data_IF_938439015638
#
_entry.id   IF_938439015638
#
_cell.length_a   1.000
_cell.length_b   1.000
_cell.length_c   1.000
_cell.angle_alpha   90.00
_cell.angle_beta   90.00
_cell.angle_gamma   90.00
#
_symmetry.space_group_name_H-M   'P 1'
#
loop_
_entity.id
_entity.type
_entity.pdbx_description
1 polymer ?
#
# COMPACT_ATOMS: atom_id res chain seq x y z
N UNK A 1 13.93 -32.67 -15.77
CA UNK A 1 14.09 -33.95 -16.41
C UNK A 1 15.09 -34.94 -15.58
N UNK A 2 14.42 -36.29 -15.14
CA UNK A 2 14.90 -36.85 -14.91
C UNK A 2 14.45 -38.49 -15.39
N UNK A 3 15.94 -39.02 -15.87
CA UNK A 3 15.93 -40.03 -16.64
C UNK A 3 16.05 -41.26 -16.01
N UNK A 4 15.06 -42.13 -15.85
CA UNK A 4 15.31 -43.44 -14.64
C UNK A 4 15.37 -44.76 -15.91
N UNK A 5 16.57 -45.31 -15.76
CA UNK A 5 16.48 -46.50 -16.96
C UNK A 5 15.87 -47.56 -16.20
N UNK A 6 15.49 -48.12 -16.67
CA UNK A 6 15.06 -50.17 -16.09
C UNK A 6 14.97 -50.90 -17.44
N UNK A 7 15.64 -52.34 -17.34
CA UNK A 7 16.38 -52.55 -18.42
C UNK A 7 15.16 -53.34 -18.85
N UNK A 8 14.11 -53.00 -19.50
CA UNK A 8 13.20 -53.25 -20.57
C UNK A 8 12.80 -51.91 -20.87
N UNK A 9 12.52 -51.92 -22.54
CA UNK A 9 12.60 -50.72 -23.36
C UNK A 9 11.27 -50.23 -23.43
N UNK A 10 11.01 -49.16 -21.56
CA UNK A 10 10.16 -48.53 -21.52
C UNK A 10 10.51 -47.05 -21.02
N UNK A 11 10.72 -45.90 -22.42
CA UNK A 11 11.08 -45.04 -21.49
C UNK A 11 9.88 -44.19 -21.31
N UNK A 12 9.59 -44.21 -19.63
CA UNK A 12 8.62 -43.33 -19.14
C UNK A 12 9.12 -41.83 -19.22
N UNK A 13 8.75 -41.04 -19.61
CA UNK A 13 8.45 -39.74 -19.74
C UNK A 13 7.47 -39.53 -18.55
N UNK A 14 8.24 -38.88 -17.53
CA UNK A 14 7.44 -38.72 -16.07
C UNK A 14 7.88 -36.88 -16.42
N UNK A 15 6.61 -36.50 -17.48
CA UNK A 15 6.21 -35.34 -17.36
C UNK A 15 6.21 -34.94 -15.90
N UNK A 16 6.97 -34.08 -15.50
CA UNK A 16 6.86 -33.29 -13.86
C UNK A 16 6.09 -32.20 -13.99
N UNK A 17 4.61 -32.52 -13.94
CA UNK A 17 3.40 -31.64 -14.02
C UNK A 17 3.82 -30.73 -12.16
N UNK A 18 5.06 -29.89 -13.22
CA UNK A 18 4.95 -28.71 -11.60
C UNK A 18 3.56 -28.11 -11.59
N UNK A 19 2.61 -28.22 -10.58
CA UNK A 19 1.60 -26.89 -10.25
C UNK A 19 1.98 -25.52 -10.08
N UNK A 20 0.93 -24.72 -10.75
CA UNK A 20 1.18 -23.40 -10.83
C UNK A 20 1.31 -22.68 -9.31
N UNK A 21 2.22 -22.05 -9.16
CA UNK A 21 2.83 -21.65 -7.71
C UNK A 21 1.73 -19.72 -7.64
N UNK A 22 1.54 -20.11 -6.65
CA UNK A 22 0.24 -18.92 -6.13
C UNK A 22 1.08 -18.49 -4.43
N UNK A 23 0.86 -16.62 -4.84
CA UNK A 23 0.83 -16.23 -3.42
C UNK A 23 0.15 -16.91 -2.27
N UNK A 24 0.45 -16.64 -1.00
CA UNK A 24 -0.58 -16.94 -0.17
C UNK A 24 -1.97 -16.30 -0.20
N UNK A 25 -1.54 -14.87 -0.50
CA UNK A 25 -2.48 -13.36 -0.90
C UNK A 25 -3.44 -14.52 -1.79
N UNK A 26 -3.13 -14.55 -2.70
CA UNK A 26 -4.03 -14.93 -3.70
C UNK A 26 -4.64 -16.44 -3.19
N UNK A 27 -4.00 -17.20 -2.82
CA UNK A 27 -4.71 -18.57 -2.25
C UNK A 27 -5.70 -17.56 -1.33
N UNK A 28 -5.60 -16.84 -0.52
CA UNK A 28 -7.10 -16.69 0.59
C UNK A 28 -8.31 -15.42 -0.40
N UNK A 29 -7.92 -14.98 -1.35
CA UNK A 29 -8.58 -14.63 -2.28
C UNK A 29 -9.80 -16.00 -3.09
N UNK A 30 -8.78 -16.99 -3.27
CA UNK A 30 -9.79 -17.83 -3.98
C UNK A 30 -10.49 -18.77 -2.70
N UNK A 31 -9.88 -18.59 -1.15
CA UNK A 31 -10.71 -18.76 -0.84
C UNK A 31 -12.00 -18.02 -0.07
N UNK A 32 -11.75 -16.69 -0.71
CA UNK A 32 -13.03 -15.60 -0.06
C UNK A 32 -14.44 -16.08 -1.31
N UNK A 33 -14.15 -16.29 -2.70
CA UNK A 33 -14.49 -16.57 -3.71
C UNK A 33 -15.31 -17.62 -3.45
N UNK A 34 -14.70 -19.42 -2.68
CA UNK A 34 -15.26 -20.41 -2.28
C UNK A 34 -16.46 -20.29 -1.67
N UNK A 35 -15.81 -19.33 0.19
CA UNK A 35 -16.76 -18.91 1.06
C UNK A 35 -17.68 -18.11 1.02
N UNK A 36 -18.21 -17.39 -0.46
CA UNK A 36 -18.91 -16.37 -0.02
C UNK A 36 -19.90 -16.33 0.31
N UNK A 37 -20.69 -17.38 0.60
CA UNK A 37 -21.78 -17.62 0.89
C UNK A 37 -21.86 -18.52 2.28
N UNK A 38 -20.19 -18.57 3.18
CA UNK A 38 -20.61 -18.67 4.65
C UNK A 38 -19.55 -17.37 4.91
N UNK A 39 -21.01 -16.50 6.09
CA UNK A 39 -20.65 -15.01 6.12
C UNK A 39 -19.44 -15.30 7.20
N UNK A 40 -19.22 -16.15 8.10
CA UNK A 40 -18.45 -15.93 9.27
C UNK A 40 -16.95 -16.48 8.97
N UNK A 41 -16.60 -17.52 7.45
CA UNK A 41 -15.90 -17.88 7.16
C UNK A 41 -15.23 -17.00 6.49
N UNK A 42 -16.33 -16.35 5.68
CA UNK A 42 -15.40 -15.15 4.49
C UNK A 42 -15.13 -13.91 5.35
N UNK A 43 -15.78 -13.66 6.85
CA UNK A 43 -15.40 -12.04 6.93
C UNK A 43 -14.24 -12.40 7.84
N UNK A 44 -13.89 -13.69 8.72
CA UNK A 44 -12.61 -13.94 9.49
C UNK A 44 -11.35 -14.00 8.21
N UNK A 45 -11.96 -14.38 6.25
CA UNK A 45 -10.80 -14.41 5.29
C UNK A 45 -11.01 -13.07 5.02
N UNK A 46 -11.76 -11.93 5.12
CA UNK A 46 -10.96 -10.83 4.92
C UNK A 46 -10.74 -10.09 5.88
N UNK A 47 -10.54 -10.27 7.24
CA UNK A 47 -9.76 -9.71 8.16
C UNK A 47 -8.47 -10.53 8.29
N UNK A 48 -8.01 -11.64 7.96
CA UNK A 48 -7.24 -11.75 7.85
C UNK A 48 -6.44 -11.32 6.24
N UNK A 49 -7.07 -11.17 5.32
CA UNK A 49 -6.69 -10.13 4.10
C UNK A 49 -6.41 -8.98 4.35
N UNK A 50 -6.57 -7.71 5.44
CA UNK A 50 -5.95 -6.99 5.80
C UNK A 50 -5.31 -6.75 7.09
N UNK A 51 -5.15 -8.11 8.10
CA UNK A 51 -4.40 -7.77 9.18
C UNK A 51 -3.66 -8.71 8.89
N UNK A 52 -3.14 -9.67 7.79
CA UNK A 52 -2.36 -10.60 7.77
C UNK A 52 -2.25 -11.88 8.89
N UNK A 53 -1.44 -12.68 9.15
CA UNK A 53 -1.69 -14.06 9.76
C UNK A 53 -0.62 -13.16 10.81
N UNK A 54 -0.78 -13.48 12.15
CA UNK A 54 -0.72 -13.07 13.24
C UNK A 54 -0.45 -14.46 14.82
N UNK A 55 -1.22 -15.41 14.43
CA UNK A 55 -0.56 -16.13 14.88
C UNK A 55 -0.51 -17.99 14.64
N UNK A 56 -0.23 -18.77 14.92
CA UNK A 56 0.43 -19.89 14.52
C UNK A 56 -1.49 -20.62 14.32
N UNK A 57 -1.76 -20.39 15.42
CA UNK A 57 -3.80 -21.18 15.12
C UNK A 57 -4.44 -20.29 14.38
N UNK A 58 -3.80 -19.27 13.69
CA UNK A 58 -4.69 -18.66 12.50
C UNK A 58 -4.25 -19.06 11.20
N UNK A 59 -2.65 -19.64 11.33
CA UNK A 59 -2.17 -20.37 10.01
C UNK A 59 -2.64 -21.54 9.82
N UNK A 60 -2.68 -22.31 11.02
CA UNK A 60 -3.07 -23.69 11.27
C UNK A 60 -4.89 -23.40 10.55
N UNK A 61 -5.53 -22.88 10.81
CA UNK A 61 -6.89 -22.90 10.71
C UNK A 61 -6.76 -22.27 8.90
N UNK A 62 -6.28 -21.33 8.44
CA UNK A 62 -6.40 -21.16 6.96
C UNK A 62 -5.68 -22.48 6.28
N UNK A 63 -4.57 -23.13 6.69
CA UNK A 63 -3.84 -24.25 5.98
C UNK A 63 -5.02 -25.20 5.83
N UNK A 64 -5.77 -25.40 7.25
CA UNK A 64 -6.90 -26.75 7.36
C UNK A 64 -7.84 -26.28 5.65
N UNK A 65 -8.78 -24.88 5.79
CA UNK A 65 -9.07 -24.41 4.46
C UNK A 65 -8.59 -24.35 3.17
N UNK A 66 -7.55 -24.63 2.80
CA UNK A 66 -6.97 -24.90 1.79
C UNK A 66 -7.01 -26.42 1.34
N UNK A 67 -6.76 -27.28 2.49
CA UNK A 67 -6.46 -28.94 2.22
C UNK A 67 -8.16 -29.33 2.16
N UNK A 68 -8.95 -28.56 2.83
CA UNK A 68 -10.64 -28.55 2.78
C UNK A 68 -11.22 -28.22 1.59
N UNK A 69 -10.53 -27.46 1.03
CA UNK A 69 -11.23 -26.44 -0.29
C UNK A 69 -10.50 -27.49 -1.40
N UNK A 70 -9.49 -28.31 -1.36
CA UNK A 70 -8.65 -28.76 -2.46
C UNK A 70 -8.11 -27.98 -3.01
N UNK A 71 -7.53 -26.67 -2.80
CA UNK A 71 -6.73 -25.66 -3.32
C UNK A 71 -5.43 -26.57 -3.67
N UNK A 72 -4.64 -27.00 -2.33
CA UNK A 72 -3.73 -27.70 -2.43
C UNK A 72 -3.04 -28.34 -3.80
N UNK A 73 -4.54 -29.10 -4.11
CA UNK A 73 -4.26 -29.73 -5.29
C UNK A 73 -3.86 -29.75 -6.49
N UNK A 74 -4.93 -28.17 -6.67
CA UNK A 74 -4.79 -27.43 -7.67
C UNK A 74 -3.21 -26.28 -8.04
N UNK A 75 -3.13 -25.78 -6.98
CA UNK A 75 -1.92 -25.04 -6.81
C UNK A 75 -0.86 -25.22 -5.77
N UNK A 76 0.31 -24.75 -6.29
CA UNK A 76 1.37 -24.36 -5.04
C UNK A 76 1.12 -23.12 -3.92
N UNK A 77 1.01 -23.27 -2.92
CA UNK A 77 0.93 -21.95 -1.79
C UNK A 77 2.20 -21.41 -1.55
N UNK A 78 3.09 -20.38 -2.23
CA UNK A 78 3.86 -20.40 -1.79
C UNK A 78 3.74 -19.34 -0.81
N UNK A 79 4.56 -19.29 0.17
CA UNK A 79 5.32 -18.83 1.98
C UNK A 79 6.08 -18.02 1.58
N UNK A 80 7.24 -17.93 0.58
CA UNK A 80 8.35 -17.13 0.38
C UNK A 80 8.06 -15.45 0.10
N UNK A 81 8.93 -14.78 0.79
CA UNK A 81 8.72 -13.13 0.85
C UNK A 81 9.06 -12.72 -0.59
N UNK A 82 9.25 -13.03 -1.53
CA UNK A 82 9.32 -13.09 -3.04
C UNK A 82 7.76 -13.21 -3.69
N UNK A 83 7.56 -14.14 -3.96
CA UNK A 83 6.04 -14.67 -4.31
C UNK A 83 4.97 -13.29 -3.71
N UNK A 84 5.23 -13.06 -1.83
CA UNK A 84 4.34 -11.92 -1.18
C UNK A 84 4.50 -10.82 -1.47
N UNK A 85 5.70 -10.27 -1.88
CA UNK A 85 6.19 -8.65 -2.65
C UNK A 85 5.49 -8.58 -3.82
N UNK A 86 5.65 -9.76 -4.65
CA UNK A 86 5.71 -10.19 -6.05
C UNK A 86 3.78 -9.73 -6.23
N UNK A 87 2.92 -10.31 -5.50
CA UNK A 87 1.58 -10.69 -5.76
C UNK A 87 1.24 -9.51 -6.14
N UNK A 88 0.58 -9.59 -7.45
CA UNK A 88 -0.27 -8.47 -8.46
C UNK A 88 -1.51 -8.57 -7.86
N UNK A 89 -2.53 -9.53 -7.41
CA UNK A 89 -3.63 -9.34 -6.79
C UNK A 89 -3.75 -7.97 -5.99
N UNK A 90 -2.72 -8.28 -4.78
CA UNK A 90 -2.56 -8.04 -3.68
C UNK A 90 -2.41 -6.54 -3.52
N UNK A 91 -1.09 -5.97 -4.58
CA UNK A 91 -0.99 -4.50 -4.88
C UNK A 91 -2.24 -4.24 -5.13
N UNK A 92 -2.95 -4.13 -6.57
CA UNK A 92 -4.27 -4.59 -7.14
C UNK A 92 -5.22 -4.12 -6.36
N UNK A 93 -5.93 -4.78 -5.45
CA UNK A 93 -6.71 -4.63 -3.94
C UNK A 93 -6.09 -3.65 -3.16
N UNK A 94 -4.87 -3.09 -2.43
CA UNK A 94 -4.71 -1.97 -1.93
C UNK A 94 -4.91 -1.10 -2.83
N UNK A 95 -4.53 -0.92 -3.92
CA UNK A 95 -4.60 0.45 -4.50
C UNK A 95 -6.17 0.59 -4.97
N UNK A 96 -7.04 -0.63 -5.40
CA UNK A 96 -8.75 -0.30 -5.33
C UNK A 96 -9.01 0.28 -3.64
N UNK A 97 -8.99 -0.57 -2.84
CA UNK A 97 -9.31 -0.02 -1.76
C UNK A 97 -8.98 1.08 -1.19
N UNK A 98 -8.13 1.74 -1.39
CA UNK A 98 -7.61 3.31 -0.80
C UNK A 98 -8.36 4.02 -2.10
N UNK A 99 -8.49 3.78 -3.01
CA UNK A 99 -9.60 4.56 -3.89
C UNK A 99 -11.12 4.73 -3.46
N UNK A 100 -11.36 3.48 -2.99
CA UNK A 100 -12.85 3.71 -2.44
C UNK A 100 -12.96 3.79 -0.92
N UNK A 101 -12.07 3.64 -0.05
CA UNK A 101 -11.82 4.09 0.92
C UNK A 101 -11.45 6.08 1.27
N UNK A 102 -10.93 6.28 0.18
CA UNK A 102 -11.03 7.58 0.08
C UNK A 102 -11.99 8.34 -0.16
N UNK A 103 -12.90 8.00 -1.41
CA UNK A 103 -14.26 8.44 -1.49
C UNK A 103 -15.63 8.19 -0.47
N UNK A 104 -15.43 7.12 -0.21
CA UNK A 104 -16.59 7.02 1.48
C UNK A 104 -16.10 7.94 2.24
N UNK A 105 -14.95 7.92 2.70
CA UNK A 105 -14.64 9.32 4.11
C UNK A 105 -14.26 10.67 3.67
N UNK A 106 -14.54 10.99 2.21
CA UNK A 106 -13.99 12.65 2.39
C UNK A 106 -15.59 12.93 2.88
N UNK A 107 -16.36 12.51 2.92
CA UNK A 107 -18.00 13.10 3.29
C UNK A 107 -17.90 13.40 4.48
N UNK A 108 -16.77 12.39 5.38
CA UNK A 108 -16.96 12.68 6.71
C UNK A 108 -16.19 12.85 7.48
N UNK A 109 -15.17 14.03 6.51
CA UNK A 109 -13.87 14.56 7.03
C UNK A 109 -13.82 16.27 6.98
N UNK A 110 -14.01 16.79 7.81
CA UNK A 110 -14.47 18.12 7.86
C UNK A 110 -12.76 19.37 7.20
N UNK A 111 -14.16 19.98 6.69
CA UNK A 111 -12.64 20.79 5.64
C UNK A 111 -12.42 22.11 5.99
N UNK A 112 -12.73 22.23 7.47
CA UNK A 112 -12.24 23.50 8.71
C UNK A 112 -11.27 22.79 9.25
N UNK A 113 -11.47 21.60 10.04
CA UNK A 113 -10.28 20.95 10.52
C UNK A 113 -8.93 20.54 9.85
N UNK A 114 -9.22 20.00 8.28
CA UNK A 114 -7.76 20.09 7.08
C UNK A 114 -7.17 21.85 6.97
N UNK A 115 -7.98 22.59 6.80
CA UNK A 115 -7.62 24.18 6.72
C UNK A 115 -7.01 24.23 7.86
N UNK A 116 -7.14 23.88 9.21
CA UNK A 116 -6.33 24.39 10.53
C UNK A 116 -5.06 23.56 10.60
N UNK A 117 -5.26 22.02 10.38
CA UNK A 117 -4.11 21.51 10.33
C UNK A 117 -2.97 21.71 9.39
N UNK A 118 -3.34 21.94 8.39
CA UNK A 118 -2.34 22.81 7.14
C UNK A 118 -1.67 24.08 7.41
N UNK A 119 -2.38 24.98 8.38
CA UNK A 119 -2.16 26.42 8.90
C UNK A 119 -1.08 26.17 9.90
N UNK A 120 -1.13 25.59 10.54
CA UNK A 120 -0.76 24.89 11.50
C UNK A 120 0.62 24.30 11.20
N UNK A 121 0.89 23.23 10.28
CA UNK A 121 1.68 22.54 9.80
C UNK A 121 2.87 23.97 9.13
N UNK A 122 1.98 24.50 8.24
CA UNK A 122 2.81 26.01 7.73
C UNK A 122 3.34 26.50 8.58
N UNK A 123 2.89 27.40 9.56
CA UNK A 123 2.86 28.16 10.52
C UNK A 123 4.83 27.38 11.89
N UNK A 124 4.30 26.26 11.79
CA UNK A 124 5.56 25.18 12.44
C UNK A 124 6.98 25.19 11.33
N UNK A 125 6.97 25.27 10.06
CA UNK A 125 8.00 25.47 9.30
C UNK A 125 8.83 26.56 9.66
N UNK A 126 10.40 26.08 9.47
CA UNK A 126 10.96 27.66 9.37
C UNK A 126 11.25 28.08 8.13
N UNK A 127 11.13 29.67 7.95
CA UNK A 127 10.88 30.80 6.83
C UNK A 127 11.75 30.40 5.68
N UNK A 128 12.82 29.82 5.81
CA UNK A 128 13.40 29.31 4.65
C UNK A 128 12.66 28.04 3.87
N UNK A 129 12.55 27.14 4.67
CA UNK A 129 11.57 25.87 4.19
C UNK A 129 9.91 26.06 3.59
N UNK A 130 9.42 26.97 4.09
CA UNK A 130 8.18 27.81 3.91
C UNK A 130 8.14 28.73 2.62
N UNK A 131 9.23 29.06 2.18
CA UNK A 131 9.69 29.96 0.92
C UNK A 131 9.63 28.94 -0.08
N UNK A 132 10.92 27.83 -0.02
CA UNK A 132 11.09 26.71 -0.47
C UNK A 132 9.75 26.42 -1.21
N UNK A 133 8.83 25.66 -0.15
CA UNK A 133 7.49 25.42 -0.78
C UNK A 133 6.90 26.37 -1.37
N UNK A 134 6.56 27.37 -1.05
CA UNK A 134 5.50 28.30 -1.67
C UNK A 134 6.20 28.19 -3.34
N UNK A 135 7.74 28.50 -3.34
CA UNK A 135 8.45 28.60 -5.01
C UNK A 135 8.03 27.39 -5.77
N UNK A 136 7.94 25.99 -5.07
CA UNK A 136 7.11 24.88 -6.22
C UNK A 136 5.44 25.10 -6.13
N UNK A 137 4.53 25.38 -5.05
CA UNK A 137 3.23 25.36 -5.32
C UNK A 137 2.85 26.97 -6.25
N UNK A 138 4.03 28.00 -6.17
CA UNK A 138 3.60 29.30 -7.50
C UNK A 138 4.44 28.77 -8.68
N UNK A 139 5.20 27.50 -9.01
CA UNK A 139 5.88 27.05 -10.05
C UNK A 139 7.14 28.18 -10.41
N UNK A 140 7.66 29.18 -9.08
CA UNK A 140 8.75 29.44 -9.72
C UNK A 140 9.88 28.77 -9.76
N UNK A 141 10.52 27.18 -8.93
CA UNK A 141 10.71 26.60 -8.97
C UNK A 141 10.62 25.34 -9.56
N UNK A 142 11.41 24.24 -10.92
CA UNK A 142 11.13 23.34 -11.08
C UNK A 142 10.90 22.54 -10.07
N UNK A 143 9.57 21.95 -10.39
CA UNK A 143 9.66 20.62 -9.10
C UNK A 143 10.74 19.11 -9.83
N UNK A 144 11.26 19.37 -10.66
CA UNK A 144 12.33 18.18 -11.33
C UNK A 144 13.51 18.50 -10.48
N UNK A 145 13.61 19.73 -10.08
CA UNK A 145 14.76 19.75 -9.47
C UNK A 145 14.72 18.85 -8.23
N UNK A 146 13.45 18.46 -7.38
CA UNK A 146 13.66 17.57 -5.69
C UNK A 146 12.44 16.45 -6.03
N UNK A 147 12.95 15.26 -6.08
CA UNK A 147 12.04 14.02 -6.02
C UNK A 147 11.04 14.09 -5.55
N UNK A 148 11.13 14.43 -4.11
CA UNK A 148 9.90 14.28 -3.45
C UNK A 148 9.18 15.23 -4.28
N UNK A 149 9.08 16.72 -4.67
CA UNK A 149 8.32 17.77 -4.83
C UNK A 149 7.74 17.47 -6.48
N UNK A 150 8.72 16.51 -6.79
CA UNK A 150 8.11 16.10 -8.12
C UNK A 150 6.91 15.39 -7.61
N UNK A 151 7.31 13.76 -7.30
CA UNK A 151 5.89 13.40 -6.76
C UNK A 151 4.86 13.96 -6.30
N UNK A 152 4.65 14.93 -5.45
CA UNK A 152 3.88 16.05 -4.43
C UNK A 152 2.95 16.63 -5.67
N UNK A 153 3.84 17.48 -6.65
CA UNK A 153 3.39 18.19 -7.95
C UNK A 153 2.66 17.42 -8.85
N UNK A 154 3.16 16.22 -9.21
CA UNK A 154 2.36 15.27 -9.78
C UNK A 154 0.84 14.80 -9.33
N UNK A 155 0.89 14.02 -8.07
CA UNK A 155 -0.53 14.31 -7.00
C UNK A 155 -1.44 15.30 -7.11
N UNK A 156 -1.23 16.36 -7.01
CA UNK A 156 -1.84 17.52 -7.04
C UNK A 156 -2.03 17.95 -8.46
N UNK A 157 -1.85 17.55 -9.45
CA UNK A 157 -1.99 18.10 -11.17
C UNK A 157 -3.24 16.94 -11.22
N UNK A 158 -2.75 15.60 -10.78
CA UNK A 158 -3.38 14.41 -11.27
C UNK A 158 -5.08 14.56 -10.49
N UNK A 159 -5.10 15.23 -9.00
CA UNK A 159 -6.54 15.42 -8.75
C UNK A 159 -7.72 16.42 -9.22
N UNK A 160 -6.87 17.13 -9.79
CA UNK A 160 -6.99 18.48 -10.93
C UNK A 160 -7.99 17.59 -11.95
N UNK A 161 -6.89 17.14 -12.91
CA UNK A 161 -7.33 16.93 -14.11
C UNK A 161 -7.68 15.63 -14.74
N UNK A 162 -6.99 14.70 -13.87
CA UNK A 162 -7.29 13.20 -13.87
C UNK A 162 -8.81 12.65 -14.17
N UNK A 163 -9.21 11.62 -15.18
CA UNK A 163 -10.71 11.18 -14.88
C UNK A 163 -11.23 10.67 -14.16
N UNK A 164 -10.16 9.82 -13.00
CA UNK A 164 -11.08 9.19 -11.98
C UNK A 164 -11.01 9.96 -10.68
N UNK A 165 -10.32 11.54 -10.64
CA UNK A 165 -10.69 12.55 -9.94
C UNK A 165 -12.31 13.33 -10.56
N UNK A 166 -12.25 13.19 -11.50
CA UNK A 166 -13.91 13.64 -12.10
C UNK A 166 -15.00 13.70 -11.73
N UNK A 167 -14.98 12.42 -10.87
CA UNK A 167 -16.37 11.90 -10.13
C UNK A 167 -16.57 12.81 -9.02
N UNK A 168 -15.28 12.83 -8.38
CA UNK A 168 -15.30 14.34 -7.17
C UNK A 168 -16.15 15.43 -7.54
N UNK A 169 -16.94 15.36 -6.25
CA UNK A 169 -17.38 17.26 -6.15
C UNK A 169 -16.32 18.32 -6.04
N UNK A 170 -16.39 19.30 -6.17
CA UNK A 170 -15.64 20.13 -5.77
C UNK A 170 -14.58 20.29 -4.66
N UNK A 171 -15.71 20.21 -3.35
CA UNK A 171 -15.16 20.43 -2.10
C UNK A 171 -14.65 19.40 -1.98
N UNK A 172 -14.65 18.19 -2.32
CA UNK A 172 -13.89 16.67 -2.21
C UNK A 172 -12.91 16.57 -2.72
N UNK A 173 -12.59 17.60 -3.90
CA UNK A 173 -11.34 17.49 -4.87
C UNK A 173 -10.38 18.67 -3.97
N UNK A 174 -11.01 19.33 -3.21
CA UNK A 174 -10.21 20.34 -2.12
C UNK A 174 -9.61 19.72 -0.92
N UNK A 175 -10.40 18.67 -0.44
CA UNK A 175 -9.69 18.02 0.70
C UNK A 175 -8.51 17.65 0.10
N UNK A 176 -9.19 16.51 -0.69
CA UNK A 176 -7.49 15.58 -1.39
C UNK A 176 -6.51 16.35 -1.58
N UNK A 177 -6.54 17.53 -1.95
CA UNK A 177 -5.46 18.64 -2.34
C UNK A 177 -4.72 19.33 -1.06
N UNK A 178 -5.80 19.85 0.32
CA UNK A 178 -5.47 19.64 1.66
C UNK A 178 -4.86 18.39 2.04
N UNK A 179 -5.30 17.31 2.02
CA UNK A 179 -4.34 16.04 2.18
C UNK A 179 -2.95 15.87 2.03
N UNK A 180 -3.01 16.11 0.84
CA UNK A 180 -1.98 15.86 0.11
C UNK A 180 -0.55 17.37 0.13
N UNK A 181 -1.39 18.48 0.57
CA UNK A 181 -0.50 19.54 1.19
C UNK A 181 0.35 19.19 2.82
N UNK A 182 -0.80 18.56 3.10
CA UNK A 182 -0.38 18.14 4.71
C UNK A 182 0.19 17.23 4.40
N UNK A 183 0.17 16.01 3.75
CA UNK A 183 1.46 15.27 3.91
C UNK A 183 2.67 15.90 3.38
N UNK A 184 2.93 16.73 2.83
CA UNK A 184 4.00 16.95 2.23
C UNK A 184 4.63 18.15 3.54
N UNK A 185 3.84 19.10 3.81
CA UNK A 185 4.60 20.33 4.71
C UNK A 185 4.64 19.60 6.24
N UNK A 186 3.98 18.12 6.37
CA UNK A 186 4.78 17.15 7.85
C UNK A 186 6.30 16.69 6.91
N UNK A 187 6.15 16.01 6.07
CA UNK A 187 7.62 15.67 5.79
C UNK A 187 8.43 16.78 5.58
N UNK A 188 8.23 17.75 5.29
CA UNK A 188 9.13 19.20 6.03
C UNK A 188 9.54 19.11 7.46
N UNK A 189 8.86 18.35 7.78
CA UNK A 189 9.59 18.24 9.50
C UNK A 189 10.34 17.60 10.00
N UNK A 190 10.37 16.89 8.90
CA UNK A 190 11.57 15.29 9.41
C UNK A 190 12.93 15.57 10.05
N UNK A 191 13.73 16.76 9.27
CA UNK A 191 14.43 16.84 10.01
C UNK A 191 14.92 18.04 11.45
N UNK A 192 13.51 17.98 11.61
CA UNK A 192 12.96 19.44 12.63
C UNK A 192 13.56 18.98 14.05
N UNK A 193 14.35 19.63 14.91
CA UNK A 193 14.65 19.06 16.17
C UNK A 193 13.84 19.50 17.53
N UNK A 194 13.17 20.71 17.02
CA UNK A 194 11.88 20.93 17.89
C UNK A 194 10.55 20.21 17.61
N UNK A 195 10.35 19.47 16.85
CA UNK A 195 9.12 18.71 16.81
C UNK A 195 9.60 16.71 17.51
N UNK A 196 8.48 16.63 18.67
CA UNK A 196 9.02 15.57 19.55
C UNK A 196 8.95 14.42 18.51
N UNK A 197 9.24 13.47 19.35
CA UNK A 197 8.89 11.86 18.68
C UNK A 197 9.81 11.53 17.37
N UNK A 198 11.09 11.91 17.55
CA UNK A 198 12.47 11.65 16.69
C UNK A 198 13.16 10.44 16.62
N UNK A 199 11.77 9.38 16.14
CA UNK A 199 12.38 7.96 15.91
C UNK A 199 13.55 8.14 14.71
N UNK A 200 13.90 8.76 13.78
CA UNK A 200 14.38 8.30 12.47
C UNK A 200 15.72 7.69 13.34
N UNK A 201 16.61 6.83 12.29
CA UNK A 201 17.79 6.22 12.84
C UNK A 201 17.78 5.62 14.19
N UNK A 202 16.60 5.33 14.51
CA UNK A 202 16.33 4.09 15.86
C UNK A 202 15.51 3.31 15.67
N UNK A 203 15.23 2.12 16.15
CA UNK A 203 14.18 1.05 15.93
C UNK A 203 13.91 0.45 14.12
N UNK A 204 12.90 0.39 13.83
CA UNK A 204 12.54 -0.13 12.34
C UNK A 204 12.92 1.33 11.48
N UNK A 205 13.19 2.55 12.01
CA UNK A 205 13.56 3.44 10.89
C UNK A 205 15.31 3.34 10.89
N UNK A 206 16.22 2.87 11.85
CA UNK A 206 17.34 2.45 11.62
C UNK A 206 17.83 1.84 9.71
N UNK A 207 18.83 2.53 9.15
CA UNK A 207 18.99 1.83 8.26
C UNK A 207 19.79 0.27 7.74
N UNK A 208 19.78 -0.02 9.08
CA UNK A 208 20.25 -1.63 8.98
C UNK A 208 18.91 -2.42 9.47
N UNK A 209 17.76 -1.57 10.31
CA UNK A 209 16.33 -2.60 10.06
C UNK A 209 15.30 -1.70 9.18
N UNK A 210 15.46 -0.91 8.79
CA UNK A 210 13.83 -0.44 7.78
C UNK A 210 13.87 -1.39 6.44
N UNK A 211 15.08 -2.14 6.21
CA UNK A 211 14.94 -3.24 5.01
C UNK A 211 15.07 -2.85 3.35
N UNK A 212 14.93 -1.28 3.33
CA UNK A 212 15.20 -0.40 1.92
C UNK A 212 16.31 -0.87 1.16
N UNK A 213 16.20 -1.42 -0.10
CA UNK A 213 17.00 -1.25 -0.94
C UNK A 213 16.83 -0.52 -1.82
N UNK A 214 17.47 0.70 -2.64
CA UNK A 214 16.95 1.17 -3.87
C UNK A 214 17.67 0.28 -5.15
N UNK A 215 16.65 0.12 -5.75
CA UNK A 215 17.07 -0.97 -7.36
C UNK A 215 17.97 0.02 -7.49
N UNK A 216 19.38 -0.18 -9.02
CA UNK A 216 19.46 0.05 -9.91
C UNK A 216 18.39 1.14 -10.91
N UNK A 217 18.62 2.21 -11.08
CA UNK A 217 17.80 3.36 -11.93
C UNK A 217 18.09 2.31 -13.17
N UNK A 218 16.62 2.31 -13.73
CA UNK A 218 16.05 1.75 -14.74
C UNK A 218 16.46 3.20 -16.23
N UNK A 219 16.87 2.36 -17.13
CA UNK A 219 17.11 3.47 -18.25
C UNK A 219 16.24 5.04 -18.21
N UNK A 220 16.57 6.11 -18.92
CA UNK A 220 15.48 7.74 -18.92
C UNK A 220 14.31 6.84 -19.63
N UNK A 221 13.37 7.73 -19.12
CA UNK A 221 11.94 7.40 -20.16
C UNK A 221 12.83 8.18 -21.15
N UNK A 222 12.20 7.43 -22.70
CA UNK A 222 12.26 7.87 -24.05
C UNK A 222 11.53 8.72 -24.43
N UNK A 223 11.47 9.74 -25.69
CA UNK A 223 10.16 10.33 -26.25
C UNK A 223 9.01 8.91 -26.25
N UNK A 224 9.45 7.88 -26.56
CA UNK A 224 8.50 6.46 -27.14
C UNK A 224 7.74 6.35 -26.18
N UNK A 225 8.48 6.30 -24.68
CA UNK A 225 7.68 6.09 -23.60
C UNK A 225 7.86 6.76 -22.55
N UNK A 226 7.40 8.24 -22.28
CA UNK A 226 7.81 9.37 -22.09
C UNK A 226 7.59 9.28 -20.12
N UNK A 227 6.65 7.93 -19.74
CA UNK A 227 6.71 7.68 -18.65
C UNK A 227 7.56 6.46 -17.85
N UNK A 228 7.67 6.24 -16.49
CA UNK A 228 8.44 5.24 -16.25
C UNK A 228 7.14 4.18 -15.64
N UNK A 229 5.79 4.55 -15.62
CA UNK A 229 4.62 3.52 -15.17
C UNK A 229 3.42 4.56 -15.86
N UNK A 230 2.37 3.57 -16.29
CA UNK A 230 0.96 4.21 -16.21
C UNK A 230 0.05 3.66 -15.23
N UNK A 231 0.86 3.24 -14.10
CA UNK A 231 -0.17 2.55 -13.11
C UNK A 231 -0.28 3.06 -11.63
N UNK A 232 -1.30 3.80 -11.12
CA UNK A 232 -1.46 4.43 -9.90
C UNK A 232 -1.22 3.47 -8.79
N UNK A 233 -0.94 3.50 -7.19
CA UNK A 233 -0.93 2.75 -6.34
C UNK A 233 0.39 2.00 -6.18
N UNK A 234 0.12 1.07 -5.98
CA UNK A 234 1.01 -0.16 -5.60
C UNK A 234 1.47 -0.98 -6.93
N UNK A 235 0.60 -1.01 -7.79
CA UNK A 235 0.82 -1.85 -9.09
C UNK A 235 2.24 -1.46 -9.94
N UNK A 236 2.86 -2.22 -9.99
CA UNK A 236 4.09 -2.47 -10.94
C UNK A 236 4.26 -1.63 -11.90
N UNK A 237 5.14 -1.39 -12.72
CA UNK A 237 4.94 -1.40 -14.20
C UNK A 237 4.87 -2.37 -14.93
N UNK A 238 5.64 -3.49 -14.70
CA UNK A 238 5.28 -4.84 -15.48
C UNK A 238 3.94 -5.10 -15.26
N UNK A 239 3.39 -5.43 -14.36
CA UNK A 239 1.82 -5.91 -13.82
C UNK A 239 0.59 -5.26 -14.82
N UNK A 240 -0.20 -6.32 -15.05
CA UNK A 240 -0.85 -6.03 -15.96
C UNK A 240 -2.19 -5.05 -15.67
N UNK A 241 -2.85 -3.95 -16.26
CA UNK A 241 -3.46 -3.27 -15.40
C UNK A 241 -4.53 -2.93 -16.33
N UNK A 242 -5.75 -3.06 -16.58
CA UNK A 242 -6.83 -2.62 -17.87
C UNK A 242 -6.58 -1.27 -18.04
N UNK A 243 -6.90 -0.82 -19.32
CA UNK A 243 -6.77 0.82 -19.90
C UNK A 243 -7.89 1.64 -19.10
N UNK A 244 -9.22 0.86 -18.95
CA UNK A 244 -10.56 1.43 -18.55
C UNK A 244 -10.46 1.22 -16.61
N UNK A 245 -9.37 1.08 -16.53
CA UNK A 245 -8.94 0.53 -14.49
C UNK A 245 -8.73 2.31 -13.99
N UNK A 246 -9.28 2.06 -12.21
CA UNK A 246 -8.73 3.10 -11.52
C UNK A 246 -7.13 3.36 -11.87
N UNK A 247 -7.13 1.98 -11.61
CA UNK A 247 -5.48 1.82 -11.34
C UNK A 247 -4.48 2.43 -12.68
N UNK A 248 -4.91 2.50 -13.33
CA UNK A 248 -4.78 3.04 -14.79
C UNK A 248 -4.39 4.68 -15.06
N UNK A 249 -3.50 5.38 -15.55
CA UNK A 249 -3.40 6.15 -16.00
C UNK A 249 -2.61 6.84 -17.36
N UNK A 250 -3.49 7.02 -18.17
CA UNK A 250 -2.54 7.41 -19.69
C UNK A 250 -1.90 8.49 -19.60
N UNK A 251 -1.62 9.46 -18.84
CA UNK A 251 -0.80 10.32 -18.44
C UNK A 251 0.11 9.82 -17.28
N UNK A 252 0.92 9.00 -17.74
CA UNK A 252 1.48 7.99 -16.34
C UNK A 252 2.48 9.08 -15.70
N UNK A 253 3.92 8.75 -14.92
CA UNK A 253 4.82 9.56 -13.87
C UNK A 253 5.68 9.36 -14.99
N UNK A 254 6.44 10.93 -14.77
CA UNK A 254 7.80 11.08 -15.12
C UNK A 254 8.58 10.35 -14.14
N UNK A 255 8.28 9.76 -12.59
CA UNK A 255 9.32 9.57 -12.10
C UNK A 255 9.03 8.27 -11.79
N UNK A 256 9.90 7.72 -10.96
CA UNK A 256 10.00 6.25 -10.62
C UNK A 256 9.51 6.24 -9.46
N UNK A 257 8.21 5.16 -9.43
CA UNK A 257 7.43 5.13 -8.51
C UNK A 257 8.11 4.64 -7.31
N UNK A 258 7.98 4.55 -5.75
CA UNK A 258 8.20 3.65 -5.06
C UNK A 258 8.33 2.73 -5.01
N UNK A 259 7.19 1.72 -5.03
CA UNK A 259 7.12 0.23 -5.59
C UNK A 259 7.99 -0.68 -6.70
N UNK A 260 8.13 0.57 -7.34
CA UNK A 260 8.88 -0.16 -8.94
C UNK A 260 10.47 0.05 -8.33
N UNK A 261 10.91 1.37 -7.62
CA UNK A 261 12.56 2.04 -7.26
C UNK A 261 12.67 0.66 -5.92
N UNK A 262 12.38 0.27 -5.43
CA UNK A 262 12.38 -0.52 -4.49
C UNK A 262 11.95 -1.95 -4.61
N UNK A 263 13.45 -2.21 -3.41
CA UNK A 263 13.31 -4.18 -3.15
C UNK A 263 14.03 -4.16 -1.38
N UNK A 264 13.30 -5.31 -1.26
CA UNK A 264 13.74 -5.07 0.28
C UNK A 264 15.27 -6.27 1.21
N UNK A 265 15.69 -5.79 1.45
CA UNK A 265 16.73 -6.62 3.00
C UNK A 265 15.83 -7.72 3.53
N UNK A 266 15.90 -9.32 3.12
CA UNK A 266 15.29 -10.25 3.61
C UNK A 266 15.91 -10.37 5.16
N UNK A 267 17.47 -10.10 5.51
CA UNK A 267 17.52 -10.11 7.17
C UNK A 267 16.84 -9.03 7.88
N UNK A 268 16.60 -7.62 7.47
CA UNK A 268 16.42 -6.76 8.65
C UNK A 268 14.87 -6.84 8.82
N UNK A 269 14.43 -6.48 10.30
CA UNK A 269 14.13 -6.72 11.10
C UNK A 269 12.17 -5.81 10.61
N UNK A 270 12.23 -5.44 9.84
CA UNK A 270 10.95 -4.72 9.37
C UNK A 270 10.46 -5.59 8.07
N UNK A 271 11.30 -6.30 7.36
CA UNK A 271 11.25 -6.63 6.08
C UNK A 271 10.63 -8.32 6.86
N UNK A 272 11.65 -8.99 7.94
CA UNK A 272 11.30 -9.79 8.77
C UNK A 272 9.91 -10.06 9.01
N UNK A 273 9.19 -8.82 10.04
CA UNK A 273 7.92 -8.52 10.62
C UNK A 273 6.81 -8.34 9.49
N UNK A 274 7.35 -7.48 8.25
CA UNK A 274 6.15 -7.52 7.50
C UNK A 274 5.88 -8.69 6.64
N UNK A 275 6.56 -9.77 6.26
CA UNK A 275 6.28 -10.67 5.29
C UNK A 275 6.40 -12.03 6.57
N UNK A 276 6.59 -11.78 7.66
CA UNK A 276 6.00 -12.96 8.62
C UNK A 276 4.15 -12.63 8.77
N UNK A 277 3.50 -12.06 8.30
CA UNK A 277 1.66 -11.93 7.81
C UNK A 277 1.51 -12.19 6.94
N UNK A 278 2.68 -12.71 5.92
CA UNK A 278 1.58 -13.47 4.55
C UNK A 278 1.06 -12.61 3.34
N UNK A 279 0.73 -11.53 3.92
CA UNK A 279 0.08 -10.75 2.74
C UNK A 279 0.33 -9.59 2.39
N UNK A 280 1.22 -9.23 2.57
CA UNK A 280 1.64 -7.59 3.05
C UNK A 280 2.40 -7.29 2.23
N UNK A 281 2.42 -7.13 0.82
CA UNK A 281 3.93 -6.39 -0.09
C UNK A 281 4.84 -5.35 0.41
N UNK A 282 6.08 -5.43 -0.44
CA UNK A 282 6.84 -4.63 0.43
C UNK A 282 6.94 -3.04 -0.37
N UNK A 283 6.96 -1.91 -0.59
CA UNK A 283 6.77 -0.69 -0.83
C UNK A 283 7.78 0.03 -0.77
N UNK A 284 8.47 -0.14 0.27
CA UNK A 284 9.68 0.80 0.83
C UNK A 284 10.33 0.73 2.07
N UNK A 285 9.24 0.58 3.21
CA UNK A 285 9.98 0.18 4.30
C UNK A 285 8.19 1.02 5.40
N UNK A 286 8.53 0.73 6.77
CA UNK A 286 7.57 1.57 7.89
C UNK A 286 7.46 3.19 7.50
N UNK A 287 6.31 3.50 7.30
CA UNK A 287 6.60 4.73 6.71
C UNK A 287 6.87 6.25 7.58
N UNK A 288 7.84 6.63 6.73
CA UNK A 288 8.03 7.91 7.61
C UNK A 288 7.76 9.07 7.35
N UNK A 289 6.65 9.06 6.47
CA UNK A 289 5.42 10.47 6.13
C UNK A 289 4.71 10.37 7.51
N UNK A 290 4.09 8.87 7.67
CA UNK A 290 3.17 8.81 8.96
C UNK A 290 3.98 9.21 10.14
N UNK A 291 5.27 8.91 10.29
CA UNK A 291 6.12 9.07 11.54
C UNK A 291 5.65 10.93 11.89
N UNK A 292 6.26 11.49 10.45
CA UNK A 292 6.26 13.01 10.48
C UNK A 292 4.71 13.25 10.59
N UNK A 293 3.80 13.02 10.17
CA UNK A 293 2.75 13.55 10.31
C UNK A 293 2.22 13.10 11.93
N UNK A 294 2.57 12.08 12.80
CA UNK A 294 2.34 11.74 14.08
C UNK A 294 3.25 12.80 14.87
N UNK A 295 4.72 12.87 14.00
CA UNK A 295 5.95 14.33 15.40
C UNK A 295 4.77 15.29 15.17
N UNK A 296 4.50 16.01 14.87
CA UNK A 296 3.87 17.31 14.21
C UNK A 296 2.37 17.45 15.16
N UNK A 297 1.85 16.44 14.81
CA UNK A 297 0.32 16.06 16.05
C UNK A 297 0.89 16.13 17.18
N UNK A 298 1.64 15.18 17.61
CA UNK A 298 2.11 16.01 19.04
C UNK A 298 2.54 16.77 19.53
N UNK A 299 3.37 17.56 18.64
CA UNK A 299 3.47 19.08 19.08
C UNK A 299 2.29 19.93 19.20
N UNK A 300 1.23 19.95 18.54
CA UNK A 300 0.51 20.31 18.44
C UNK A 300 -0.46 20.36 19.49
N UNK A 301 -0.64 19.08 19.61
CA UNK A 301 -1.46 18.75 20.83
C UNK A 301 -0.87 19.29 22.21
N UNK A 302 0.68 19.42 22.61
CA UNK A 302 1.45 20.15 23.37
C UNK A 302 0.85 21.84 23.64
N UNK A 303 0.99 22.24 22.46
CA UNK A 303 1.06 23.58 21.88
C UNK A 303 -0.56 24.11 22.18
N UNK A 304 -0.96 23.61 23.75
CA UNK A 304 -2.10 24.31 24.03
C UNK A 304 -3.69 23.24 23.20
N UNK A 305 -3.18 22.35 22.45
CA UNK A 305 -4.89 21.95 22.32
C UNK A 305 -4.96 22.07 20.55
N UNK A 306 -3.89 22.80 19.98
CA UNK A 306 -4.34 22.89 18.44
C UNK A 306 -4.61 22.12 17.77
N UNK A 307 -4.52 20.71 18.05
CA UNK A 307 -4.64 19.60 16.79
C UNK A 307 -6.19 19.47 16.73
N UNK A 308 -6.59 19.35 15.79
CA UNK A 308 -7.73 19.33 15.70
C UNK A 308 -8.34 17.63 15.20
N UNK A 309 -7.51 17.24 15.07
CA UNK A 309 -8.13 15.47 15.36
C UNK A 309 -7.25 14.89 16.81
N UNK A 310 -8.42 15.62 17.47
CA UNK A 310 -7.85 15.27 19.05
C UNK A 310 -8.81 13.65 19.78
N UNK A 311 -9.82 13.37 18.47
CA UNK A 311 -10.70 12.37 19.09
C UNK A 311 -10.63 10.91 18.30
N UNK A 312 -10.85 9.66 18.93
CA UNK A 312 -10.96 8.85 17.87
C UNK A 312 -11.25 8.71 16.26
N UNK A 313 -12.72 9.34 16.32
CA UNK A 313 -13.54 9.46 14.83
C UNK A 313 -12.72 10.33 13.89
N UNK A 314 -12.17 11.48 14.35
CA UNK A 314 -11.92 12.37 13.73
C UNK A 314 -10.46 12.11 13.09
N UNK A 315 -9.60 11.90 14.46
CA UNK A 315 -8.06 10.77 13.82
C UNK A 315 -8.15 9.74 13.04
N UNK A 316 -9.12 8.86 12.80
CA UNK A 316 -9.38 7.72 12.46
C UNK A 316 -9.58 8.09 10.82
N UNK A 317 -10.74 9.22 10.94
CA UNK A 317 -11.26 9.77 9.61
C UNK A 317 -10.00 10.30 8.52
N UNK A 318 -9.17 11.47 9.61
CA UNK A 318 -8.12 11.73 9.09
C UNK A 318 -7.26 10.62 8.51
N UNK A 319 -6.88 9.60 8.93
CA UNK A 319 -5.69 8.72 8.94
C UNK A 319 -6.27 7.51 7.08
N UNK A 320 -7.89 7.64 7.21
CA UNK A 320 -8.31 6.55 5.96
C UNK A 320 -7.99 7.72 4.83
N UNK A 321 -8.41 9.10 5.01
CA UNK A 321 -8.28 9.69 3.90
C UNK A 321 -6.68 10.40 3.69
N UNK A 322 -5.86 10.29 4.58
CA UNK A 322 -4.34 10.38 4.52
C UNK A 322 -3.38 9.01 3.46
N UNK A 323 -3.91 8.21 4.56
CA UNK A 323 -3.22 6.94 3.79
C UNK A 323 -3.68 6.48 2.30
N UNK A 324 -5.04 6.72 2.01
CA UNK A 324 -5.43 6.10 0.82
C UNK A 324 -5.19 7.48 -0.10
N UNK A 325 -5.13 8.38 0.08
CA UNK A 325 -4.91 9.78 -0.98
C UNK A 325 -3.51 9.55 -1.50
N UNK A 326 -2.02 9.31 -0.39
CA UNK A 326 -0.95 8.62 -0.49
C UNK A 326 -0.54 7.22 -0.99
N UNK A 327 -1.19 6.59 -0.78
CA UNK A 327 -1.48 5.13 -1.36
C UNK A 327 -1.64 5.54 -2.72
N UNK A 328 -3.27 5.54 -2.83
CA UNK A 328 -3.85 5.80 -4.16
C UNK A 328 -2.91 6.69 -5.34
N UNK A 329 -1.91 7.71 -5.20
CA UNK A 329 -1.28 8.37 -6.24
C UNK A 329 -0.59 7.74 -6.60
N UNK A 330 0.94 7.50 -5.78
CA UNK A 330 2.13 6.68 -6.09
C UNK A 330 2.83 5.91 -5.10
N UNK A 331 0.99 5.14 -4.49
CA UNK A 331 2.25 3.20 -3.95
C UNK A 331 3.43 3.57 -2.57
N UNK A 332 3.43 5.13 -2.57
CA UNK A 332 4.70 5.14 -1.46
C UNK A 332 5.00 3.89 -0.63
N UNK A 333 3.90 3.92 0.26
CA UNK A 333 4.18 2.61 0.90
C UNK A 333 2.18 2.09 0.74
N UNK A 334 2.60 0.73 1.54
CA UNK A 334 1.11 0.00 1.75
C UNK A 334 0.67 0.29 2.90
N UNK A 335 -0.69 -0.21 3.08
CA UNK A 335 -1.98 0.22 4.61
C UNK A 335 -0.58 -0.08 5.61
N UNK A 336 -0.06 -1.13 5.63
CA UNK A 336 0.93 -2.46 6.84
C UNK A 336 2.05 -1.08 6.78
N UNK A 337 2.68 -0.78 6.17
CA UNK A 337 3.65 0.06 6.16
C UNK A 337 3.50 1.41 7.03
N UNK A 338 1.97 1.95 6.19
CA UNK A 338 1.48 3.00 6.83
C UNK A 338 1.07 2.79 8.67
N UNK A 339 -0.03 2.05 8.88
CA UNK A 339 -0.24 1.64 10.22
C UNK A 339 0.94 0.96 10.95
N UNK A 340 1.51 0.09 10.94
CA UNK A 340 2.69 -0.69 11.90
C UNK A 340 3.50 0.82 12.73
N UNK A 341 3.35 1.93 12.46
CA UNK A 341 3.85 3.21 12.94
C UNK A 341 3.05 3.62 14.02
N UNK A 342 1.62 3.36 13.92
CA UNK A 342 0.66 3.08 15.22
C UNK A 342 1.00 2.13 16.34
N UNK A 343 1.50 1.21 15.79
CA UNK A 343 1.97 -0.15 16.74
C UNK A 343 3.42 -0.14 17.02
N UNK A 344 4.32 1.31 17.37
CA UNK A 344 5.61 1.54 17.62
C UNK A 344 5.16 1.87 19.23
N UNK A 345 5.29 1.37 20.27
CA UNK A 345 5.51 1.35 21.98
C UNK A 345 5.30 2.83 22.28
N UNK A 346 6.76 3.41 22.06
CA UNK A 346 6.64 5.08 21.85
C UNK A 346 5.39 6.02 21.21
N UNK A 347 4.78 5.33 19.92
CA UNK A 347 3.91 6.41 19.52
C UNK A 347 2.41 5.80 20.04
N UNK A 348 1.94 4.50 21.04
CA UNK A 348 1.38 3.89 21.67
C UNK A 348 1.05 5.24 23.05
N UNK A 349 2.39 5.24 23.28
CA UNK A 349 1.94 5.97 24.85
C UNK A 349 1.79 7.33 24.91
N UNK A 350 2.57 7.69 23.74
CA UNK A 350 2.56 9.43 23.39
C UNK A 350 1.22 9.86 22.84
N UNK A 351 0.08 8.49 21.95
CA UNK A 351 -0.71 9.22 21.67
C UNK A 351 -2.05 8.65 22.61
N UNK A 352 -2.06 7.66 24.09
CA UNK A 352 -2.88 7.56 24.86
C UNK A 352 -3.95 8.72 25.02
N UNK A 353 -3.66 10.21 24.80
CA UNK A 353 -4.77 11.44 24.95
C UNK A 353 -5.92 11.16 23.82
N UNK A 354 -5.72 10.52 22.99
CA UNK A 354 -6.74 9.74 22.20
C UNK A 354 -7.91 8.42 23.09
N UNK A 355 -8.57 8.73 23.22
CA UNK A 355 -9.53 7.77 23.93
C UNK A 355 -9.70 6.65 22.78
N UNK A 356 -9.15 5.38 23.13
CA UNK A 356 -9.62 4.08 22.29
C UNK A 356 -8.61 4.01 21.38
N UNK A 357 -7.05 4.93 21.22
CA UNK A 357 -6.26 4.98 20.86
C UNK A 357 -5.84 3.17 20.14
N UNK A 358 -5.32 2.67 21.29
CA UNK A 358 -4.87 1.20 20.72
C UNK A 358 -5.70 0.17 19.89
N UNK A 359 -7.25 0.38 19.58
CA UNK A 359 -8.23 0.10 18.88
C UNK A 359 -7.69 1.05 17.52
N UNK A 360 -7.27 1.56 17.07
CA UNK A 360 -7.03 1.97 15.92
C UNK A 360 -5.80 0.68 15.04
N UNK A 361 -6.16 0.28 14.15
CA UNK A 361 -5.74 -1.07 13.39
C UNK A 361 -6.16 -1.22 12.11
N UNK A 362 -5.35 -1.53 11.47
CA UNK A 362 -5.90 -1.97 10.04
C UNK A 362 -7.32 -2.79 9.65
N UNK A 363 -8.12 -3.52 10.61
CA UNK A 363 -9.63 -3.77 10.50
C UNK A 363 -10.54 -2.86 10.82
N UNK A 364 -9.73 -1.89 11.76
CA UNK A 364 -11.27 -0.78 12.27
C UNK A 364 -10.86 0.28 11.38
N UNK A 365 -9.94 0.77 10.72
CA UNK A 365 -9.90 1.76 9.49
C UNK A 365 -10.38 1.10 8.02
N UNK A 366 -10.04 0.21 7.45
CA UNK A 366 -10.20 -0.69 6.32
C UNK A 366 -11.31 -1.24 5.99
N UNK A 367 -11.60 -1.89 7.41
CA UNK A 367 -12.45 -2.99 7.43
C UNK A 367 -14.15 -2.32 7.78
N UNK A 368 -14.19 -2.46 9.23
CA UNK A 368 -15.48 -2.02 9.92
C UNK A 368 -15.76 -0.79 9.60
N UNK A 369 -16.79 -0.32 9.19
CA UNK A 369 -17.85 0.74 8.84
C UNK A 369 -17.07 1.56 7.64
N UNK A 370 -16.29 0.30 6.95
CA UNK A 370 -15.95 0.41 5.57
C UNK A 370 -16.08 -0.34 4.61
N UNK A 371 -17.46 -1.13 5.19
CA UNK A 371 -17.38 -2.70 3.87
C UNK A 371 -17.39 -2.71 2.78
N UNK A 372 -18.63 -1.72 2.14
CA UNK A 372 -18.69 -1.09 0.94
C UNK A 372 -17.57 -1.12 0.00
N UNK A 373 -16.44 -0.32 0.54
CA UNK A 373 -15.22 0.20 -0.04
C UNK A 373 -14.51 -1.03 -0.32
N UNK A 374 -14.46 -1.79 1.09
CA UNK A 374 -13.58 -3.30 1.06
C UNK A 374 -14.20 -3.67 0.07
N UNK A 375 -15.76 -4.70 -0.18
CA UNK A 375 -16.48 -5.55 -0.65
C UNK A 375 -16.11 -5.19 -2.23
N UNK A 376 -16.35 -3.62 -2.96
CA UNK A 376 -16.21 -3.21 -3.91
C UNK A 376 -14.93 -3.83 -4.64
N UNK A 377 -13.84 -3.19 -3.83
CA UNK A 377 -12.04 -3.47 -4.31
C UNK A 377 -11.88 -4.75 -4.24
N UNK A 378 -12.74 -6.05 -3.30
CA UNK A 378 -12.63 -7.52 -3.04
C UNK A 378 -12.76 -7.57 -4.12
N UNK A 379 -13.87 -7.59 -5.14
CA UNK A 379 -14.72 -7.83 -6.47
C UNK A 379 -13.84 -7.55 -7.43
N UNK A 380 -13.24 -6.45 -7.54
CA UNK A 380 -12.68 -5.80 -9.14
C UNK A 380 -11.25 -6.45 -8.65
N UNK A 381 -10.43 -7.17 -7.62
CA UNK A 381 -9.99 -7.93 -7.27
C UNK A 381 -9.76 -9.78 -7.80
N UNK A 382 -11.04 -9.54 -7.59
CA UNK A 382 -11.12 -11.65 -7.57
C UNK A 382 -11.31 -11.03 -8.91
N UNK A 383 -12.15 -10.93 -9.75
CA UNK A 383 -12.22 -10.26 -11.27
C UNK A 383 -10.59 -10.46 -11.82
N UNK A 384 -10.08 -9.16 -11.41
CA UNK A 384 -8.38 -8.79 -11.73
C UNK A 384 -7.87 -10.26 -11.69
N UNK A 385 -7.75 -10.88 -10.51
CA UNK A 385 -7.29 -12.34 -10.36
C UNK A 385 -7.38 -13.69 -10.86
N UNK A 386 -8.47 -13.47 -11.65
CA UNK A 386 -9.28 -14.71 -12.56
C UNK A 386 -8.45 -14.59 -13.75
N UNK A 387 -7.94 -13.52 -14.15
CA UNK A 387 -7.68 -13.30 -15.63
C UNK A 387 -6.41 -13.52 -15.40
N UNK A 388 -5.76 -12.85 -14.62
CA UNK A 388 -4.24 -13.47 -13.63
C UNK A 388 -3.58 -14.92 -13.81
N UNK A 389 -4.08 -15.80 -13.38
CA UNK A 389 -4.76 -17.15 -12.74
C UNK A 389 -4.47 -18.00 -14.39
N UNK A 390 -5.33 -17.74 -15.18
CA UNK A 390 -5.82 -18.20 -16.28
C UNK A 390 -4.53 -17.78 -17.29
N UNK A 391 -4.16 -16.72 -17.10
CA UNK A 391 -2.86 -16.41 -17.76
C UNK A 391 -1.62 -17.07 -17.64
N UNK A 392 -1.85 -17.22 -16.18
CA UNK A 392 -0.37 -18.47 -15.48
C UNK A 392 -0.57 -19.71 -16.18
N UNK A 393 -1.72 -20.54 -16.08
CA UNK A 393 -2.29 -21.90 -16.58
C UNK A 393 -1.94 -21.74 -17.84
N UNK A 394 -2.53 -20.79 -18.63
CA UNK A 394 -1.78 -21.28 -20.18
C UNK A 394 -0.36 -21.00 -20.50
N UNK A 395 0.02 -20.13 -19.59
CA UNK A 395 1.74 -20.20 -20.21
C UNK A 395 2.37 -21.42 -19.67
N UNK A 396 2.00 -22.21 -18.04
CA UNK A 396 2.34 -23.36 -17.90
C UNK A 396 2.02 -24.49 -18.42
N UNK A 397 0.84 -24.30 -19.37
CA UNK A 397 0.70 -25.61 -20.47
C UNK A 397 1.45 -25.60 -21.61
N UNK A 398 1.59 -24.18 -21.99
CA UNK A 398 2.44 -23.97 -22.87
C UNK A 398 3.85 -23.92 -23.01
N UNK A 399 4.73 -24.19 -22.03
CA UNK A 399 5.57 -24.09 -21.31
C UNK A 399 6.12 -26.28 -21.30
N UNK A 400 5.07 -26.24 -20.48
CA UNK A 400 5.33 -28.49 -20.51
C UNK A 400 4.89 -28.56 -22.23
N UNK A 401 4.00 -28.07 -22.75
CA UNK A 401 3.71 -28.50 -24.48
C UNK A 401 4.92 -28.40 -25.32
N UNK A 402 5.81 -27.30 -25.20
CA UNK A 402 6.95 -26.43 -26.20
C UNK A 402 7.87 -26.47 -25.65
N UNK A 403 8.13 -27.03 -24.13
CA UNK A 403 9.60 -27.08 -23.45
C UNK A 403 10.34 -25.53 -23.43
N UNK A 404 10.20 -24.34 -22.98
CA UNK A 404 10.42 -23.18 -23.11
C UNK A 404 10.98 -22.73 -22.22
#
# INVERSE_FOLDING_TARGET
>A
MIIIYTTSNIIFFIAIYTMVTISFGQALLLLMNKYKDTPLTCNNLKQFYIQGIVSPTELNYIQQLFDESGLTKEYEISYSEKEIDEDPSRRYFETHLAFETLLNSLGKINIEDLAKYYQALYNTLPEVIKNKYNHFIEGKISSKEDSFATEYMDALQKVQDHENYQRLLPEQKEKVLLILKTSWLGVLHAKNPQVPLNLYGTGFFSEANRGRIVKEKPGLPTEKSPYYSNHFGLMKTYMPVPRNDIAYAESGFTFLKPSDQNTFNPESAWSKQNFSKLVHPFSCSISGTTLCQLRVMKKLQEDEGQLPFNSQEKFSTFLKCFMSSLLFNSGGHCFNEFLSVLEIPQIKKEFSFIDGFEQINATTLLFHGNEEAFDKALKDTLEYTQVLLAKKEMHHELKAQFGF
#
